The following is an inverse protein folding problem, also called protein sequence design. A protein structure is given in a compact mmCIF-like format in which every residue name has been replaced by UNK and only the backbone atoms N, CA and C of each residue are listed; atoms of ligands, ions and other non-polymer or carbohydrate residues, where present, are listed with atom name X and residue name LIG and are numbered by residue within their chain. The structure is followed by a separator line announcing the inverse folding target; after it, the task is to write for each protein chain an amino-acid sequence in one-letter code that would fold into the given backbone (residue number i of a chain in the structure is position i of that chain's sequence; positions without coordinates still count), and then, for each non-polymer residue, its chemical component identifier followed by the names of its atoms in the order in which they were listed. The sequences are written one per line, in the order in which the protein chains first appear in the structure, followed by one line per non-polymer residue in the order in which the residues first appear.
data_IF_703512017827
#
_entry.id   IF_703512017827
#
_cell.length_a   1.000
_cell.length_b   1.000
_cell.length_c   1.000
_cell.angle_alpha   90.00
_cell.angle_beta   90.00
_cell.angle_gamma   90.00
#
_symmetry.space_group_name_H-M   'P 1'
#
loop_
_entity.id
_entity.type
_entity.pdbx_description
1 polymer ?
#
# COMPACT_ATOMS: atom_id res chain seq x y z
N UNK A 1 -2.37 -5.47 18.06
CA UNK A 1 -2.45 -6.24 17.79
C UNK A 1 -3.43 -7.09 18.15
N UNK A 2 -4.09 -8.86 17.38
CA UNK A 2 -5.19 -9.65 18.01
C UNK A 2 -3.56 -10.91 18.60
N UNK A 3 -4.17 -11.28 19.48
CA UNK A 3 -3.05 -12.81 19.74
C UNK A 3 -1.96 -12.52 20.24
N UNK A 4 -0.92 -13.05 19.39
CA UNK A 4 0.76 -13.18 19.27
C UNK A 4 1.20 -12.24 18.10
N UNK A 5 0.43 -11.34 17.85
CA UNK A 5 1.04 -10.50 16.57
C UNK A 5 1.45 -9.39 17.31
N UNK A 6 2.48 -9.16 16.69
CA UNK A 6 3.62 -8.04 17.28
C UNK A 6 3.20 -6.98 16.57
N UNK A 7 3.62 -5.23 17.07
CA UNK A 7 3.70 -3.95 15.69
C UNK A 7 4.97 -4.66 15.17
N UNK A 8 5.04 -3.58 13.96
CA UNK A 8 6.12 -3.92 12.82
C UNK A 8 7.12 -3.41 13.62
N UNK A 9 7.38 -2.43 14.51
CA UNK A 9 8.41 -1.12 14.82
C UNK A 9 8.96 -2.36 15.95
N UNK A 10 8.25 -3.16 16.97
CA UNK A 10 8.68 -4.07 17.61
C UNK A 10 9.88 -5.62 17.06
N UNK A 11 8.87 -5.67 15.80
CA UNK A 11 9.58 -7.34 14.95
C UNK A 11 10.98 -6.34 14.36
N UNK A 12 10.60 -4.99 14.03
CA UNK A 12 12.38 -4.64 13.40
C UNK A 12 13.10 -4.98 14.42
N UNK A 13 12.58 -4.49 15.81
CA UNK A 13 13.66 -4.25 16.68
C UNK A 13 14.26 -5.39 16.85
N UNK A 14 13.33 -6.76 17.65
CA UNK A 14 14.10 -7.66 17.83
C UNK A 14 15.05 -8.26 16.52
N UNK A 15 14.55 -8.04 15.39
CA UNK A 15 15.33 -9.00 14.23
C UNK A 15 16.90 -7.77 14.65
N UNK A 16 17.02 -6.59 15.00
CA UNK A 16 18.22 -5.77 14.83
C UNK A 16 18.64 -6.33 15.70
N UNK A 17 18.38 -6.36 17.43
CA UNK A 17 18.88 -7.38 18.34
C UNK A 17 19.83 -8.60 17.97
N UNK A 18 18.65 -9.35 16.92
CA UNK A 18 19.17 -11.14 16.86
C UNK A 18 20.44 -10.80 16.11
N UNK A 19 20.67 -9.92 15.31
CA UNK A 19 21.96 -9.28 14.27
C UNK A 19 22.69 -8.65 14.91
N UNK A 20 22.70 -8.75 15.83
CA UNK A 20 24.07 -7.59 16.96
C UNK A 20 24.22 -6.17 16.43
N UNK A 21 23.15 -5.96 15.97
CA UNK A 21 22.73 -4.22 15.49
C UNK A 21 22.57 -3.49 17.13
N UNK A 22 23.14 -3.11 17.16
CA UNK A 22 22.86 -1.32 18.06
C UNK A 22 21.92 -0.75 18.04
N UNK A 23 20.86 -0.59 18.83
CA UNK A 23 19.29 0.03 18.93
C UNK A 23 19.12 0.49 19.76
N UNK A 24 19.26 2.00 19.19
CA UNK A 24 19.23 3.17 20.47
C UNK A 24 18.52 4.01 21.16
N UNK A 25 16.83 3.16 20.62
CA UNK A 25 15.68 3.10 21.42
C UNK A 25 15.83 2.24 22.37
N UNK A 26 16.53 1.74 22.70
CA UNK A 26 16.19 0.21 24.08
C UNK A 26 15.10 1.06 25.50
N UNK A 27 15.75 2.03 26.06
CA UNK A 27 15.10 2.94 26.78
C UNK A 27 14.38 3.66 26.80
N UNK A 28 13.84 3.81 25.87
CA UNK A 28 12.67 4.20 25.49
C UNK A 28 11.46 4.01 25.42
N UNK A 29 10.31 3.98 26.01
CA UNK A 29 9.17 2.91 26.48
C UNK A 29 8.29 2.83 24.97
N UNK A 30 9.49 3.08 23.45
CA UNK A 30 9.10 3.11 22.28
C UNK A 30 7.50 1.89 21.56
N UNK A 31 7.72 0.71 22.53
CA UNK A 31 6.67 -0.37 21.97
C UNK A 31 6.23 -0.82 23.24
N UNK A 32 6.67 -0.58 24.37
CA UNK A 32 5.93 -0.81 25.74
C UNK A 32 4.70 0.01 26.06
N UNK A 33 3.57 0.23 26.50
CA UNK A 33 2.98 0.56 27.04
C UNK A 33 3.44 0.20 29.01
N UNK A 34 2.94 1.38 29.83
CA UNK A 34 4.06 1.36 30.88
C UNK A 34 3.68 -0.10 31.74
N UNK A 35 2.31 -0.38 31.44
CA UNK A 35 1.52 -2.05 31.95
C UNK A 35 2.66 -3.29 31.68
N UNK A 36 3.37 -2.56 30.39
CA UNK A 36 4.08 -4.44 30.11
C UNK A 36 3.87 -4.56 28.44
N UNK A 37 1.81 -4.43 28.24
CA UNK A 37 1.47 -4.82 27.46
C UNK A 37 1.87 -4.03 26.02
N UNK A 38 1.86 -4.83 24.92
CA UNK A 38 1.71 -3.56 23.84
C UNK A 38 0.40 -3.52 22.70
N UNK A 39 -0.09 -2.40 23.79
CA UNK A 39 -1.20 -1.65 23.37
C UNK A 39 -1.44 -0.94 22.04
N UNK A 40 -2.83 -0.49 21.80
CA UNK A 40 -2.74 0.38 20.82
C UNK A 40 -1.90 1.63 21.20
N UNK A 41 -1.22 2.28 20.72
CA UNK A 41 -0.45 4.05 20.88
C UNK A 41 -1.86 4.47 20.84
N UNK A 42 -2.10 5.34 21.94
CA UNK A 42 -2.94 5.95 22.81
C UNK A 42 -1.96 7.79 22.59
N UNK A 43 -3.23 8.56 22.41
CA UNK A 43 -2.60 10.21 22.36
C UNK A 43 -1.57 10.40 23.75
N UNK A 44 -1.28 9.68 24.42
CA UNK A 44 -1.08 9.86 26.03
C UNK A 44 0.53 8.89 25.72
N UNK A 45 1.06 8.14 24.83
CA UNK A 45 2.26 7.30 24.89
C UNK A 45 3.03 7.25 23.37
N UNK A 46 3.18 8.38 23.17
CA UNK A 46 3.76 8.16 21.35
C UNK A 46 5.54 8.24 21.61
N UNK A 47 5.77 8.28 22.63
CA UNK A 47 7.59 8.99 23.17
C UNK A 47 8.19 7.99 21.95
N UNK A 48 7.74 6.63 21.46
CA UNK A 48 8.86 5.91 20.63
C UNK A 48 8.99 6.00 19.10
N UNK A 49 7.31 6.82 18.84
CA UNK A 49 7.12 6.57 17.06
C UNK A 49 7.32 7.68 17.16
N UNK A 50 7.40 9.16 18.40
CA UNK A 50 7.98 10.05 18.06
C UNK A 50 9.67 10.00 17.46
N UNK A 51 10.13 9.07 18.90
CA UNK A 51 11.69 9.80 18.41
C UNK A 51 12.54 9.18 16.90
N UNK A 52 11.57 8.15 16.76
CA UNK A 52 11.90 7.50 15.16
C UNK A 52 11.37 8.09 14.05
N UNK A 53 10.32 8.67 14.24
CA UNK A 53 9.81 9.67 13.37
C UNK A 53 10.72 11.10 13.27
N UNK A 54 11.29 11.75 13.75
CA UNK A 54 11.92 12.97 14.53
C UNK A 54 13.55 12.50 14.33
N UNK A 55 13.88 11.54 14.02
CA UNK A 55 14.98 11.15 13.10
C UNK A 55 14.78 10.62 12.23
N UNK A 56 13.69 10.25 11.41
CA UNK A 56 13.45 10.67 9.96
C UNK A 56 13.63 11.75 9.46
N UNK A 57 12.39 12.61 10.31
CA UNK A 57 12.51 14.10 9.70
C UNK A 57 13.64 14.43 9.88
N UNK A 58 14.76 14.25 10.53
CA UNK A 58 16.01 15.10 10.34
C UNK A 58 16.81 14.08 9.15
N UNK A 59 17.00 13.16 9.21
CA UNK A 59 17.36 11.99 7.72
C UNK A 59 17.10 12.70 6.41
N UNK A 60 15.83 13.11 6.08
CA UNK A 60 15.23 13.81 5.30
C UNK A 60 15.78 15.10 4.44
N UNK A 61 16.33 15.73 5.36
CA UNK A 61 16.93 17.32 5.02
C UNK A 61 15.72 17.83 4.35
N UNK A 62 15.23 18.98 4.81
CA UNK A 62 14.54 20.04 4.16
C UNK A 62 13.05 19.95 3.85
N UNK A 63 13.09 18.79 2.89
CA UNK A 63 11.69 18.84 2.61
C UNK A 63 10.92 18.46 3.48
N UNK A 64 10.81 17.81 4.95
CA UNK A 64 10.00 17.63 6.02
C UNK A 64 10.25 18.81 7.10
N UNK A 65 11.08 19.07 6.70
CA UNK A 65 11.51 20.05 8.22
C UNK A 65 10.37 21.07 8.65
N UNK A 66 9.41 21.43 8.34
CA UNK A 66 8.64 21.87 8.89
C UNK A 66 7.31 20.88 9.76
N UNK A 67 7.49 19.66 9.71
CA UNK A 67 6.52 18.99 9.49
C UNK A 67 6.93 17.85 11.34
N UNK A 68 7.63 18.58 12.07
CA UNK A 68 7.87 18.46 13.32
C UNK A 68 6.25 17.63 14.03
N UNK A 69 7.02 16.50 15.07
CA UNK A 69 5.63 16.04 15.57
C UNK A 69 4.44 16.49 16.33
N UNK A 70 4.81 17.27 17.37
CA UNK A 70 3.82 18.66 17.65
C UNK A 70 2.91 18.88 16.81
N UNK A 71 3.84 19.53 15.59
CA UNK A 71 2.61 20.41 14.46
C UNK A 71 1.71 18.95 13.96
N UNK A 72 2.53 17.71 13.50
CA UNK A 72 1.20 16.78 13.23
C UNK A 72 0.13 16.61 14.43
N UNK A 73 0.16 16.52 15.59
CA UNK A 73 -0.58 16.24 17.16
C UNK A 73 -1.31 17.12 17.24
N UNK A 74 -0.83 18.89 16.72
CA UNK A 74 -1.73 19.92 16.78
C UNK A 74 -2.79 19.53 15.45
N UNK A 75 -2.39 19.58 14.24
CA UNK A 75 -3.00 20.18 13.05
C UNK A 75 -3.74 18.63 12.17
N UNK A 76 -2.89 17.23 12.85
CA UNK A 76 -3.60 16.24 12.37
C UNK A 76 -2.72 15.79 10.73
N UNK A 77 -2.21 16.63 10.07
CA UNK A 77 -2.24 16.67 8.58
C UNK A 77 -1.38 17.83 8.67
N UNK A 78 -0.35 17.55 7.47
CA UNK A 78 0.65 18.80 6.95
C UNK A 78 0.46 18.62 5.44
N UNK A 79 0.65 19.28 4.88
CA UNK A 79 1.38 19.33 3.21
C UNK A 79 2.95 19.54 3.05
N UNK A 80 3.10 18.02 2.36
CA UNK A 80 4.37 18.43 1.61
C UNK A 80 4.64 18.86 0.95
N UNK A 81 5.53 19.27 0.13
CA UNK A 81 6.46 19.36 0.88
C UNK A 81 6.71 20.77 1.76
N UNK A 82 7.18 20.92 3.04
CA UNK A 82 7.20 21.48 3.99
C UNK A 82 8.38 22.13 4.99
N UNK A 83 9.48 23.73 4.73
CA UNK A 83 10.50 23.88 4.93
C UNK A 83 10.49 24.11 6.28
N UNK A 84 9.34 24.74 6.90
CA UNK A 84 9.52 25.58 8.08
C UNK A 84 8.27 25.48 8.77
N UNK A 85 8.23 25.49 9.93
CA UNK A 85 7.07 25.34 10.78
C UNK A 85 6.03 26.28 10.60
N UNK A 86 6.07 27.64 9.70
CA UNK A 86 5.55 27.98 9.65
C UNK A 86 5.29 28.25 8.21
N UNK A 87 5.51 27.10 7.29
CA UNK A 87 5.37 26.82 5.95
C UNK A 87 4.14 25.82 5.84
N UNK A 88 2.74 26.66 5.14
CA UNK A 88 1.57 25.68 4.85
C UNK A 88 1.68 24.53 3.81
N UNK A 89 3.50 24.09 3.65
CA UNK A 89 3.18 23.38 2.70
C UNK A 89 2.88 23.78 1.33
N UNK A 90 3.38 22.83 0.14
CA UNK A 90 2.78 23.18 -1.35
C UNK A 90 2.17 22.64 -1.66
N UNK A 91 0.83 22.30 -1.88
CA UNK A 91 -0.42 21.38 -2.53
C UNK A 91 -0.10 20.96 -3.83
N UNK A 92 0.69 21.92 -4.87
CA UNK A 92 1.21 21.43 -6.19
C UNK A 92 2.78 21.46 -5.93
N UNK A 93 3.73 20.35 -6.42
CA UNK A 93 5.27 20.15 -6.54
C UNK A 93 5.81 21.07 -7.59
N UNK A 94 6.73 21.90 -7.59
CA UNK A 94 7.77 21.71 -9.15
C UNK A 94 7.11 22.81 -9.95
N UNK A 95 6.01 23.42 -9.42
CA UNK A 95 5.43 24.89 -10.11
C UNK A 95 6.26 26.09 -10.33
N UNK A 96 7.35 26.45 -9.57
CA UNK A 96 8.10 27.10 -10.49
C UNK A 96 9.59 26.90 -10.28
N UNK A 97 9.83 25.83 -10.21
CA UNK A 97 11.26 24.81 -10.37
C UNK A 97 11.38 23.45 -10.32
N UNK A 98 11.99 22.49 -11.31
CA UNK A 98 12.05 21.77 -10.63
C UNK A 98 13.20 21.20 -10.11
N UNK A 99 13.72 20.17 -9.10
CA UNK A 99 15.00 20.04 -8.49
C UNK A 99 15.74 18.90 -8.96
N UNK A 100 16.47 19.97 -10.56
CA UNK A 100 17.67 19.01 -11.46
C UNK A 100 18.85 20.69 -11.19
N UNK A 101 19.76 20.50 -11.36
CA UNK A 101 20.65 21.19 -11.26
C UNK A 101 20.15 22.19 -12.20
N UNK A 102 19.78 22.10 -13.57
CA UNK A 102 19.46 23.09 -14.42
C UNK A 102 18.35 23.85 -14.14
N UNK A 103 17.20 23.47 -13.15
CA UNK A 103 15.75 23.58 -13.18
C UNK A 103 14.67 23.36 -14.24
N UNK A 104 15.08 22.14 -14.89
CA UNK A 104 14.26 21.54 -16.00
C UNK A 104 14.14 20.53 -15.59
N UNK A 105 13.14 19.99 -16.19
CA UNK A 105 12.43 18.28 -16.44
C UNK A 105 12.97 17.67 -17.41
N UNK A 106 14.42 16.18 -16.96
CA UNK A 106 14.43 15.61 -17.67
C UNK A 106 14.01 14.33 -18.50
N UNK A 107 13.46 14.83 -19.88
CA UNK A 107 12.98 14.07 -20.49
C UNK A 107 14.10 12.78 -21.02
N UNK A 108 13.56 11.65 -20.20
CA UNK A 108 14.26 10.21 -20.64
C UNK A 108 13.22 9.23 -21.63
N UNK A 109 14.28 9.03 -23.09
CA UNK A 109 13.04 8.82 -23.94
C UNK A 109 13.02 6.79 -23.91
N UNK A 110 11.88 6.50 -23.78
CA UNK A 110 11.93 5.17 -22.85
C UNK A 110 10.78 4.39 -24.47
N UNK A 111 11.05 3.04 -25.10
CA UNK A 111 10.71 2.61 -25.57
C UNK A 111 8.97 2.00 -25.36
N UNK A 112 8.52 1.31 -25.37
CA UNK A 112 7.32 0.46 -25.13
C UNK A 112 7.96 -1.01 -25.16
N UNK A 113 8.64 -1.23 -24.40
CA UNK A 113 8.76 -2.84 -24.63
C UNK A 113 7.57 -4.04 -23.81
N UNK A 114 6.71 -4.40 -24.70
CA UNK A 114 5.84 -5.53 -24.96
C UNK A 114 6.20 -6.47 -23.95
N UNK A 115 5.18 -7.20 -23.24
CA UNK A 115 5.38 -7.94 -22.12
C UNK A 115 5.77 -9.90 -22.27
N UNK A 116 6.63 -10.48 -22.28
CA UNK A 116 7.68 -11.35 -22.43
C UNK A 116 6.38 -12.15 -22.90
N UNK A 117 5.16 -12.74 -22.83
CA UNK A 117 4.24 -13.50 -22.56
C UNK A 117 3.03 -12.60 -23.39
N UNK A 118 2.62 -13.26 -24.24
CA UNK A 118 1.36 -12.82 -25.08
C UNK A 118 0.44 -13.83 -25.63
N UNK A 119 -0.88 -13.12 -25.87
CA UNK A 119 -1.77 -14.28 -26.31
C UNK A 119 -1.03 -15.32 -27.66
N UNK A 120 -1.65 -15.79 -27.45
CA UNK A 120 -1.64 -17.29 -28.94
C UNK A 120 -2.51 -18.01 -28.70
N UNK A 121 -2.59 -19.28 -29.56
CA UNK A 121 -3.51 -19.78 -30.03
C UNK A 121 -3.74 -20.59 -29.22
N UNK A 122 -3.23 -21.17 -27.86
CA UNK A 122 -3.66 -22.01 -26.70
C UNK A 122 -4.18 -21.17 -25.82
N UNK A 123 -3.72 -20.14 -25.26
CA UNK A 123 -3.99 -19.05 -24.60
C UNK A 123 -4.41 -17.45 -24.81
N UNK A 124 -5.70 -17.47 -25.36
CA UNK A 124 -5.87 -16.33 -26.62
C UNK A 124 -6.27 -14.63 -25.68
N UNK A 125 -6.73 -15.58 -24.64
CA UNK A 125 -7.20 -13.99 -23.63
C UNK A 125 -5.83 -13.32 -22.92
N UNK A 126 -6.21 -12.17 -22.82
CA UNK A 126 -5.23 -11.49 -21.53
C UNK A 126 -6.09 -11.44 -20.45
N UNK A 127 -5.24 -11.82 -19.68
CA UNK A 127 -5.68 -12.06 -17.95
C UNK A 127 -4.99 -10.71 -17.40
N UNK A 128 -5.80 -10.05 -17.10
CA UNK A 128 -5.64 -8.41 -16.20
C UNK A 128 -6.20 -8.43 -14.51
N UNK A 129 -5.30 -8.61 -13.51
CA UNK A 129 -5.72 -8.40 -12.48
C UNK A 129 -5.83 -7.26 -12.16
N UNK A 130 -7.07 -6.92 -11.13
CA UNK A 130 -7.27 -5.75 -10.63
C UNK A 130 -7.54 -5.39 -9.27
N UNK A 131 -7.65 -4.48 -9.03
CA UNK A 131 -7.98 -3.94 -7.32
C UNK A 131 -9.16 -3.92 -7.43
N UNK A 132 -9.79 -4.68 -5.97
CA UNK A 132 -10.99 -4.60 -5.48
C UNK A 132 -10.83 -3.82 -4.90
N UNK A 133 -12.06 -2.43 -4.40
CA UNK A 133 -12.42 -1.49 -3.13
C UNK A 133 -12.63 -2.05 -2.40
N UNK A 134 -13.28 -3.16 -2.32
CA UNK A 134 -13.99 -3.87 -0.27
C UNK A 134 -12.54 -4.73 0.21
N UNK A 135 -11.91 -4.98 -0.50
CA UNK A 135 -10.32 -5.60 -0.12
C UNK A 135 -8.62 -5.05 -0.60
N UNK A 136 -8.22 -5.14 0.42
CA UNK A 136 -6.81 -4.60 0.44
C UNK A 136 -5.75 -5.83 0.00
N UNK A 137 -5.49 -5.61 -0.96
CA UNK A 137 -4.43 -6.53 -1.85
C UNK A 137 -5.02 -7.88 -2.07
N UNK A 138 -4.64 -8.42 -0.71
CA UNK A 138 -4.81 -10.40 -0.88
C UNK A 138 -6.00 -10.35 0.13
N UNK A 139 -6.78 -9.33 0.96
CA UNK A 139 -7.68 -9.45 1.84
C UNK A 139 -6.94 -9.85 2.90
N UNK A 140 -5.60 -10.29 3.31
CA UNK A 140 -5.54 -10.66 4.16
C UNK A 140 -6.20 -10.27 5.96
N UNK A 141 -6.09 -8.43 5.94
CA UNK A 141 -6.59 -7.80 6.66
C UNK A 141 -8.33 -7.81 6.46
N UNK A 142 -8.53 -6.93 5.30
CA UNK A 142 -9.83 -6.69 5.23
C UNK A 142 -11.01 -7.80 5.51
N UNK A 143 -10.45 -8.71 4.86
CA UNK A 143 -11.67 -10.00 5.07
C UNK A 143 -11.80 -10.79 6.49
N UNK A 144 -11.26 -9.89 7.48
CA UNK A 144 -11.32 -9.68 8.90
C UNK A 144 -12.68 -8.81 9.38
N UNK A 145 -12.28 -8.19 8.63
CA UNK A 145 -13.86 -7.31 8.25
C UNK A 145 -15.20 -7.44 8.08
N UNK A 146 -16.07 -8.03 8.62
CA UNK A 146 -17.32 -8.97 8.68
C UNK A 146 -18.06 -8.05 7.21
N UNK A 147 -18.44 -7.07 7.39
CA UNK A 147 -18.94 -5.91 6.53
C UNK A 147 -18.10 -6.23 5.29
N UNK A 148 -17.07 -5.86 5.01
CA UNK A 148 -16.52 -6.07 3.79
C UNK A 148 -15.94 -7.29 2.83
N UNK A 149 -16.16 -8.49 4.43
CA UNK A 149 -16.62 -9.79 3.91
C UNK A 149 -17.97 -10.02 2.94
N UNK A 150 -18.79 -9.65 3.96
CA UNK A 150 -20.04 -10.24 3.00
C UNK A 150 -20.26 -9.08 1.75
N UNK A 151 -19.57 -8.29 1.46
CA UNK A 151 -19.86 -7.63 -0.17
C UNK A 151 -18.99 -8.14 -0.57
N UNK A 152 -17.76 -8.98 -0.79
CA UNK A 152 -17.23 -9.50 -1.53
C UNK A 152 -16.63 -10.57 -0.83
N UNK A 153 -17.34 -11.67 -1.01
CA UNK A 153 -16.71 -12.90 -0.23
C UNK A 153 -15.86 -13.31 -0.89
N UNK A 154 -15.82 -13.83 -2.26
CA UNK A 154 -15.05 -14.26 -3.05
C UNK A 154 -14.34 -13.78 -4.16
N UNK A 155 -13.05 -14.49 -4.80
CA UNK A 155 -12.53 -13.40 -5.71
C UNK A 155 -13.33 -13.72 -6.99
N UNK A 156 -13.59 -12.91 -8.17
CA UNK A 156 -14.54 -13.23 -8.79
C UNK A 156 -13.51 -12.75 -10.08
N UNK A 157 -13.95 -13.18 -11.03
CA UNK A 157 -13.65 -12.43 -12.96
C UNK A 157 -14.70 -12.39 -13.87
N UNK A 158 -13.81 -10.62 -13.88
CA UNK A 158 -15.05 -10.11 -15.04
C UNK A 158 -14.81 -10.20 -16.50
N UNK A 159 -15.95 -10.59 -17.01
CA UNK A 159 -15.85 -10.41 -18.48
C UNK A 159 -16.81 -9.25 -19.46
N UNK A 160 -16.69 -9.21 -20.32
CA UNK A 160 -17.80 -8.56 -20.97
C UNK A 160 -18.85 -9.33 -21.56
N UNK A 161 -20.17 -8.67 -21.68
CA UNK A 161 -21.10 -9.58 -22.09
C UNK A 161 -21.20 -10.11 -23.47
N UNK A 162 -20.54 -9.75 -24.26
CA UNK A 162 -20.23 -10.49 -25.47
C UNK A 162 -19.17 -11.51 -25.31
N UNK A 163 -18.27 -11.44 -24.41
CA UNK A 163 -17.48 -12.71 -24.31
C UNK A 163 -18.43 -13.86 -23.74
N UNK A 164 -18.60 -13.55 -22.24
CA UNK A 164 -20.11 -14.91 -21.87
C UNK A 164 -20.94 -15.30 -23.07
N UNK A 165 -21.56 -14.62 -23.59
CA UNK A 165 -22.00 -14.91 -25.24
C UNK A 165 -21.92 -15.74 -26.00
N UNK A 166 -20.36 -15.50 -26.72
CA UNK A 166 -19.67 -16.02 -27.27
C UNK A 166 -19.08 -17.60 -26.83
N UNK A 167 -18.75 -17.85 -25.41
CA UNK A 167 -18.27 -18.62 -24.81
C UNK A 167 -19.70 -19.54 -23.90
N UNK A 168 -20.63 -18.73 -24.50
CA UNK A 168 -22.02 -19.63 -23.85
C UNK A 168 -22.11 -19.46 -22.12
N UNK A 169 -21.46 -18.80 -21.54
CA UNK A 169 -21.30 -18.63 -20.24
C UNK A 169 -22.49 -17.91 -19.62
N UNK A 170 -22.97 -17.51 -18.37
CA UNK A 170 -23.99 -17.03 -17.53
C UNK A 170 -23.18 -16.22 -16.39
N UNK A 171 -23.45 -15.14 -15.58
CA UNK A 171 -23.04 -14.64 -14.65
C UNK A 171 -23.27 -15.36 -13.76
N UNK A 172 -22.03 -15.75 -12.82
CA UNK A 172 -22.39 -16.60 -11.29
C UNK A 172 -21.67 -18.14 -12.22
N UNK A 173 -21.90 -18.53 -13.24
CA UNK A 173 -20.97 -19.83 -13.96
C UNK A 173 -19.89 -19.63 -13.35
N UNK A 174 -18.85 -20.94 -12.52
CA UNK A 174 -17.73 -21.30 -12.23
C UNK A 174 -17.00 -21.77 -13.48
N UNK A 175 -15.88 -20.76 -13.61
CA UNK A 175 -14.98 -21.39 -14.81
C UNK A 175 -13.40 -21.33 -14.41
N UNK A 176 -13.22 -22.48 -15.11
CA UNK A 176 -10.97 -22.26 -15.12
C UNK A 176 -10.42 -21.48 -16.25
N UNK A 177 -9.95 -20.92 -15.08
CA UNK A 177 -9.03 -19.71 -15.79
C UNK A 177 -7.82 -20.16 -15.58
N UNK A 178 -7.24 -20.12 -16.57
CA UNK A 178 -5.94 -21.32 -16.98
C UNK A 178 -4.48 -20.71 -17.71
N UNK A 179 -3.35 -20.25 -17.49
CA UNK A 179 -2.40 -20.15 -17.82
C UNK A 179 -1.18 -21.09 -18.01
N UNK A 180 0.09 -20.94 -18.47
CA UNK A 180 1.08 -21.67 -18.57
C UNK A 180 2.04 -22.26 -17.02
N UNK A 181 1.29 -21.25 -16.03
CA UNK A 181 1.79 -21.64 -14.91
C UNK A 181 0.97 -22.36 -13.63
N UNK A 182 -0.47 -22.27 -14.00
CA UNK A 182 -1.59 -23.07 -13.22
C UNK A 182 -2.84 -22.53 -13.28
N UNK A 183 -4.01 -22.93 -12.65
CA UNK A 183 -5.42 -22.94 -13.04
C UNK A 183 -6.16 -22.16 -11.66
N UNK A 184 -7.20 -21.74 -11.74
CA UNK A 184 -7.61 -21.45 -10.40
C UNK A 184 -8.85 -21.55 -10.95
N UNK A 185 -9.87 -22.09 -10.12
CA UNK A 185 -11.18 -21.77 -10.18
C UNK A 185 -12.33 -20.98 -9.96
N UNK A 186 -13.22 -19.61 -10.69
CA UNK A 186 -13.67 -18.40 -9.87
C UNK A 186 -15.02 -18.92 -10.23
N UNK A 187 -15.80 -17.64 -9.83
CA UNK A 187 -17.31 -17.25 -10.37
C UNK A 187 -16.90 -16.06 -11.90
N UNK A 188 -17.97 -16.31 -12.61
CA UNK A 188 -17.87 -15.03 -13.79
C UNK A 188 -18.83 -13.68 -13.38
N UNK A 189 -18.17 -12.72 -13.53
CA UNK A 189 -18.99 -11.64 -13.37
C UNK A 189 -19.00 -10.58 -14.51
N UNK A 190 -20.50 -10.48 -14.43
CA UNK A 190 -20.29 -9.51 -16.31
C UNK A 190 -19.52 -8.12 -15.82
N UNK A 191 -19.40 -7.83 -16.81
CA UNK A 191 -18.70 -6.28 -16.30
C UNK A 191 -18.17 -5.69 -18.28
N UNK A 192 -19.51 -4.99 -18.73
CA UNK A 192 -19.45 -4.60 -19.70
C UNK A 192 -18.47 -3.48 -19.85
N UNK A 193 -17.73 -2.61 -18.84
CA UNK A 193 -16.30 -1.96 -18.89
C UNK A 193 -14.87 -2.62 -19.16
N UNK A 194 -15.14 -4.00 -19.39
CA UNK A 194 -13.88 -5.10 -19.50
C UNK A 194 -13.97 -4.93 -21.13
N UNK A 195 -12.74 -4.36 -21.38
CA UNK A 195 -12.65 -4.67 -23.13
C UNK A 195 -12.70 -6.10 -23.31
N UNK A 196 -13.44 -6.27 -25.00
CA UNK A 196 -13.61 -7.88 -25.49
C UNK A 196 -12.39 -7.97 -26.59
#
# INVERSE_FOLDING_TARGET
PPGDARADLWIIQQLARRLGLTWDYENESCLRLPDGHDGPVSSENHHGVEVVYEEMRRAMHGAIAGIGWERLVRESSVTYPCLSEDDPGQPIVFTDRVPTPNGRVQLVPADIIPPDERPDADYPLVLITGRQLEHWHTGAMTRRAQVLDALEPAPTVSMHGDDLARLGLAPGALVHVTSRRGQVTLAVRRDDGTPV
#
